data_IF_582122041617
#
_entry.id   IF_582122041617
#
_cell.length_a   1.000
_cell.length_b   1.000
_cell.length_c   1.000
_cell.angle_alpha   90.00
_cell.angle_beta   90.00
_cell.angle_gamma   90.00
#
_symmetry.space_group_name_H-M   'P 1'
#
loop_
_entity.id
_entity.type
_entity.pdbx_description
1 polymer ?
#
# COMPACT_ATOMS: atom_id res chain seq x y z
N UNK A 1 -14.61 4.59 -2.10
CA UNK A 1 -15.90 4.78 -2.56
C UNK A 1 -16.44 3.06 -2.63
N UNK A 2 -16.50 2.43 -1.29
CA UNK A 2 -17.51 1.41 -1.48
C UNK A 2 -16.80 0.04 -1.68
N UNK A 3 -15.53 0.11 -2.63
CA UNK A 3 -15.14 -1.04 -3.09
C UNK A 3 -13.67 -1.56 -2.55
N UNK A 4 -13.91 -3.33 -1.92
CA UNK A 4 -13.09 -3.65 -0.73
C UNK A 4 -11.94 -3.43 -1.72
N UNK A 5 -10.65 -3.12 -0.82
CA UNK A 5 -9.51 -3.47 -1.43
C UNK A 5 -8.70 -4.73 -0.34
N UNK A 6 -8.57 -5.56 -0.74
CA UNK A 6 -8.25 -6.66 -0.30
C UNK A 6 -6.51 -7.11 -0.94
N UNK A 7 -5.93 -7.28 0.38
CA UNK A 7 -4.40 -7.95 -0.04
C UNK A 7 -3.98 -8.96 1.39
N UNK A 8 -3.08 -9.89 0.70
CA UNK A 8 -2.46 -10.67 1.55
C UNK A 8 -2.20 -10.46 2.58
N UNK A 9 -2.79 -10.81 4.07
CA UNK A 9 -2.42 -10.53 5.31
C UNK A 9 -2.45 -8.80 5.73
N UNK A 10 -1.00 -8.48 6.96
CA UNK A 10 -1.26 -7.14 6.73
C UNK A 10 -0.13 -6.37 6.04
N UNK A 11 -0.28 -6.86 4.68
CA UNK A 11 0.64 -6.60 2.81
C UNK A 11 -0.35 -5.43 2.65
N UNK A 12 -1.64 -4.91 2.90
CA UNK A 12 -2.50 -3.67 2.48
C UNK A 12 -2.67 -2.82 3.48
N UNK A 13 -1.51 -2.28 3.65
CA UNK A 13 -1.57 -1.18 5.28
C UNK A 13 -2.21 0.05 4.72
N UNK A 14 -2.67 0.89 5.24
CA UNK A 14 -3.25 2.12 4.87
C UNK A 14 -1.95 3.40 4.43
N UNK A 15 -1.09 3.05 4.83
CA UNK A 15 0.21 3.44 5.14
C UNK A 15 0.64 3.65 3.62
N UNK A 16 0.45 2.84 2.85
CA UNK A 16 0.72 2.17 1.22
C UNK A 16 -0.45 3.32 -0.02
N UNK A 17 -1.29 3.59 0.46
CA UNK A 17 -1.84 4.60 0.04
C UNK A 17 -1.98 5.79 -0.09
N UNK A 18 -1.51 6.16 -1.14
CA UNK A 18 -1.27 7.74 -1.01
C UNK A 18 -1.94 8.62 -0.51
N UNK A 19 -2.16 9.68 0.26
CA UNK A 19 -2.62 10.53 0.90
C UNK A 19 -3.39 11.75 -0.33
N UNK A 20 -2.50 11.80 -1.81
CA UNK A 20 -2.94 12.64 -2.40
C UNK A 20 -3.95 11.59 -3.67
N UNK A 21 -4.55 10.42 -3.49
CA UNK A 21 -5.51 9.72 -4.06
C UNK A 21 -7.06 10.13 -2.88
N UNK A 22 -6.96 10.52 -1.92
CA UNK A 22 -8.12 10.79 -0.89
C UNK A 22 -8.28 12.17 -1.34
N UNK A 23 -9.50 12.50 -1.15
CA UNK A 23 -10.25 13.41 -1.51
C UNK A 23 -10.81 13.94 0.49
N UNK A 24 -11.63 12.65 1.09
CA UNK A 24 -11.37 12.65 2.59
C UNK A 24 -11.42 11.04 2.99
N UNK A 25 -11.03 11.28 3.90
CA UNK A 25 -11.07 9.21 4.52
C UNK A 25 -12.54 9.94 5.72
N UNK A 26 -12.98 8.55 5.55
CA UNK A 26 -13.97 8.41 6.48
C UNK A 26 -13.56 6.90 7.63
N UNK A 27 -14.35 7.34 8.76
CA UNK A 27 -13.69 5.87 9.18
C UNK A 27 -15.04 5.87 10.09
N UNK A 28 -15.13 4.84 9.75
CA UNK A 28 -16.43 3.75 10.38
C UNK A 28 -16.14 3.11 12.03
N UNK A 29 -15.98 2.89 12.99
CA UNK A 29 -15.60 2.64 14.16
C UNK A 29 -17.41 1.54 14.66
N UNK A 30 -17.14 0.53 14.65
CA UNK A 30 -18.05 -0.15 15.37
C UNK A 30 -19.62 -0.73 13.98
N UNK A 31 -20.36 0.03 14.37
CA UNK A 31 -21.44 -0.18 13.06
C UNK A 31 -21.02 0.59 12.12
N UNK A 32 -21.04 -0.28 10.81
CA UNK A 32 -20.42 -0.16 9.39
C UNK A 32 -22.54 0.18 8.68
N UNK A 33 -22.15 0.94 7.92
CA UNK A 33 -23.41 1.20 7.02
C UNK A 33 -23.23 -0.10 5.95
N UNK A 34 -24.79 -0.48 5.93
CA UNK A 34 -24.75 -1.61 4.93
C UNK A 34 -24.30 -1.74 3.80
N UNK A 35 -24.08 -0.51 2.93
CA UNK A 35 -23.17 -0.50 1.65
C UNK A 35 -21.74 -0.95 1.89
N UNK A 36 -21.35 -1.41 2.83
CA UNK A 36 -19.63 -1.55 2.75
C UNK A 36 -19.41 -2.94 2.72
N UNK A 37 -20.80 -3.88 3.10
CA UNK A 37 -20.81 -5.42 3.18
C UNK A 37 -20.82 -5.66 4.45
N UNK A 38 -20.70 -6.97 5.10
CA UNK A 38 -21.04 -8.32 6.04
C UNK A 38 -19.50 -8.15 6.39
N UNK A 39 -18.67 -8.21 5.85
CA UNK A 39 -17.25 -8.69 6.57
C UNK A 39 -16.52 -7.72 7.65
N UNK A 40 -17.41 -6.19 7.67
CA UNK A 40 -16.45 -5.30 8.22
C UNK A 40 -16.81 -5.34 10.11
N UNK A 41 -16.28 -6.04 10.67
CA UNK A 41 -16.55 -6.89 11.64
C UNK A 41 -16.05 -5.39 12.79
N UNK A 42 -14.92 -4.94 12.55
CA UNK A 42 -14.18 -4.32 13.49
C UNK A 42 -14.00 -2.92 13.42
N UNK A 43 -14.78 -2.49 11.92
CA UNK A 43 -15.05 -1.16 11.05
C UNK A 43 -14.45 -1.19 9.90
N UNK A 44 -14.51 0.18 8.98
CA UNK A 44 -14.00 0.78 7.67
C UNK A 44 -13.51 1.76 7.96
N UNK A 45 -12.62 1.51 7.12
CA UNK A 45 -11.97 3.16 6.60
C UNK A 45 -12.01 3.26 4.79
N UNK A 46 -13.06 4.37 4.77
CA UNK A 46 -13.72 4.31 3.20
C UNK A 46 -12.80 5.44 2.87
N UNK A 47 -12.16 5.27 1.89
CA UNK A 47 -11.35 6.47 1.16
C UNK A 47 -11.76 7.11 0.12
N UNK A 48 -12.38 8.12 0.29
CA UNK A 48 -13.54 8.64 -0.74
C UNK A 48 -12.95 9.41 -1.88
N UNK A 49 -12.52 9.05 -3.30
CA UNK A 49 -12.08 9.84 -3.68
C UNK A 49 -12.18 11.23 -4.16
N UNK A 50 -12.19 11.87 -4.99
CA UNK A 50 -13.12 13.31 -6.05
C UNK A 50 -13.88 13.01 -6.81
N UNK A 51 -15.59 12.73 -6.63
CA UNK A 51 -16.63 12.32 -7.44
C UNK A 51 -16.63 13.63 -8.54
N UNK A 52 -16.09 14.41 -8.50
CA UNK A 52 -16.51 15.40 -9.76
C UNK A 52 -15.29 16.25 -10.28
N UNK A 53 -14.28 15.40 -11.08
CA UNK A 53 -13.52 16.00 -11.46
C UNK A 53 -13.48 17.18 -12.45
N UNK A 54 -13.23 18.21 -12.63
CA UNK A 54 -13.27 19.68 -13.26
C UNK A 54 -13.05 19.34 -14.62
N UNK A 55 -12.85 20.17 -15.92
CA UNK A 55 -12.80 19.74 -17.29
C UNK A 55 -11.47 18.60 -17.14
N UNK A 56 -10.69 18.75 -16.64
CA UNK A 56 -9.58 17.98 -17.05
C UNK A 56 -8.49 18.57 -15.65
N UNK A 57 -7.58 17.19 -15.00
CA UNK A 57 -7.10 17.47 -13.98
C UNK A 57 -5.66 16.51 -14.32
N UNK A 58 -4.60 16.54 -13.53
CA UNK A 58 -3.56 15.86 -13.19
C UNK A 58 -3.01 16.53 -12.15
N UNK A 59 -2.76 15.43 -11.68
CA UNK A 59 -1.98 15.53 -9.76
C UNK A 59 -0.82 14.57 -9.88
N UNK A 60 0.33 15.13 -10.06
CA UNK A 60 1.41 13.98 -9.97
C UNK A 60 2.55 14.25 -8.24
N UNK A 61 3.06 13.04 -7.75
CA UNK A 61 3.95 13.26 -7.05
C UNK A 61 5.17 13.05 -7.10
N UNK A 62 6.08 12.61 -6.83
CA UNK A 62 7.23 11.90 -6.41
C UNK A 62 7.71 12.03 -5.03
N UNK A 63 8.29 11.06 -4.33
CA UNK A 63 9.45 11.09 -3.30
C UNK A 63 9.84 10.53 -3.20
N UNK A 64 11.45 10.46 -2.75
CA UNK A 64 12.47 10.16 -2.19
C UNK A 64 12.84 10.25 -0.66
N UNK A 65 13.01 9.24 -0.10
CA UNK A 65 13.50 8.76 1.31
C UNK A 65 14.65 8.08 1.32
N UNK A 66 14.50 7.78 2.78
CA UNK A 66 15.57 7.08 3.37
C UNK A 66 15.28 5.39 3.25
N UNK A 67 16.28 4.33 2.46
CA UNK A 67 16.33 3.21 2.68
C UNK A 67 16.11 2.95 1.14
N UNK A 68 16.39 3.88 0.47
CA UNK A 68 16.17 3.85 -1.01
C UNK A 68 14.65 3.49 -0.96
N UNK A 69 13.76 4.69 -0.50
CA UNK A 69 11.99 4.29 -0.54
C UNK A 69 11.99 5.68 -1.48
N UNK A 70 11.01 4.77 -2.80
CA UNK A 70 10.67 5.38 -3.77
C UNK A 70 9.33 5.62 -3.48
N UNK A 71 8.22 6.73 -3.95
CA UNK A 71 7.42 7.26 -3.81
C UNK A 71 6.58 7.65 -5.22
N UNK A 72 6.03 7.01 -5.93
CA UNK A 72 4.84 7.73 -6.84
C UNK A 72 3.90 7.46 -7.21
N UNK A 73 3.25 8.31 -7.71
CA UNK A 73 1.69 8.61 -7.43
C UNK A 73 1.27 9.36 -8.65
N UNK A 74 0.73 9.36 -9.31
CA UNK A 74 -0.23 10.01 -10.59
C UNK A 74 -1.74 9.96 -10.99
N UNK A 75 -2.66 10.85 -11.22
CA UNK A 75 -3.64 11.00 -11.04
C UNK A 75 -4.42 12.01 -12.36
N UNK A 76 -4.89 11.08 -13.43
CA UNK A 76 -4.86 11.90 -14.08
C UNK A 76 -6.53 12.07 -14.97
N UNK A 77 -7.36 12.62 -15.50
CA UNK A 77 -8.85 12.54 -15.62
C UNK A 77 -9.46 13.63 -16.15
N UNK A 78 -10.34 13.71 -17.47
CA UNK A 78 -11.63 14.42 -17.69
C UNK A 78 -12.84 14.44 -18.14
N UNK A 79 -13.63 14.95 -17.75
CA UNK A 79 -15.30 15.07 -18.58
C UNK A 79 -15.21 15.93 -19.63
N UNK A 80 -16.02 14.79 -20.74
CA UNK A 80 -15.84 15.90 -22.39
C UNK A 80 -17.07 16.46 -21.57
N UNK A 81 -18.20 17.59 -22.76
CA UNK A 81 -19.07 18.70 -22.84
C UNK A 81 -20.07 17.29 -23.05
N UNK A 82 -19.57 16.16 -23.69
CA UNK A 82 -20.69 15.14 -23.89
C UNK A 82 -21.22 13.97 -22.57
N UNK A 83 -20.39 14.93 -21.86
CA UNK A 83 -20.59 14.11 -20.82
C UNK A 83 -20.10 12.53 -20.21
N UNK A 84 -19.16 12.34 -20.88
CA UNK A 84 -18.04 10.72 -21.18
C UNK A 84 -17.41 11.74 -20.06
N UNK A 85 -16.69 10.46 -18.95
CA UNK A 85 -15.09 10.67 -18.16
C UNK A 85 -14.37 9.68 -18.51
N UNK A 86 -13.27 10.02 -17.98
CA UNK A 86 -12.69 8.67 -17.97
C UNK A 86 -11.26 9.59 -16.35
N UNK A 87 -10.83 8.37 -15.66
CA UNK A 87 -10.01 8.73 -14.90
C UNK A 87 -8.80 7.54 -14.72
N UNK A 88 -7.93 8.14 -14.68
CA UNK A 88 -6.71 6.94 -14.30
C UNK A 88 -5.94 7.93 -12.81
N UNK A 89 -5.90 6.39 -12.26
CA UNK A 89 -5.20 6.84 -10.79
C UNK A 89 -4.02 5.60 -10.75
N UNK A 90 -2.63 5.84 -10.38
CA UNK A 90 -1.37 5.13 -10.87
C UNK A 90 -0.86 5.80 -9.04
N UNK A 91 -0.28 4.30 -8.80
CA UNK A 91 0.68 4.87 -7.37
C UNK A 91 1.69 3.60 -6.89
N UNK A 92 2.99 3.95 -6.72
CA UNK A 92 3.77 2.97 -6.80
C UNK A 92 4.50 3.21 -5.72
N UNK A 93 4.95 2.07 -4.75
CA UNK A 93 5.40 2.38 -3.43
C UNK A 93 6.82 1.40 -3.26
N UNK A 94 8.35 1.88 -3.41
CA UNK A 94 9.31 0.71 -3.29
C UNK A 94 10.46 1.10 -1.97
N UNK A 95 10.83 0.27 -1.17
CA UNK A 95 11.71 0.54 -0.47
C UNK A 95 12.82 -1.10 -0.23
N UNK A 96 14.03 -0.75 -0.40
CA UNK A 96 14.89 -1.44 0.12
C UNK A 96 14.57 -1.49 1.49
N UNK A 97 14.22 -0.58 2.80
CA UNK A 97 13.48 -1.14 3.77
C UNK A 97 15.15 -1.50 5.19
N UNK A 98 16.20 -1.25 4.32
CA UNK A 98 17.72 -2.28 4.89
C UNK A 98 18.31 -1.11 5.92
N UNK A 99 17.52 -0.98 7.01
CA UNK A 99 17.85 -0.49 8.34
C UNK A 99 18.58 -1.03 9.22
N UNK A 100 19.79 -0.66 9.71
CA UNK A 100 20.15 -1.55 10.81
C UNK A 100 19.42 -1.47 12.17
N UNK A 101 19.81 -2.75 12.98
CA UNK A 101 19.15 -2.78 14.06
C UNK A 101 20.13 -3.64 14.96
N UNK A 102 19.86 -3.05 16.50
CA UNK A 102 20.65 -3.63 17.40
C UNK A 102 19.88 -5.00 18.01
N UNK A 103 20.63 -6.20 17.84
CA UNK A 103 20.37 -7.60 18.27
C UNK A 103 21.26 -8.50 18.53
N UNK A 104 20.90 -9.90 19.21
CA UNK A 104 21.63 -10.53 19.99
C UNK A 104 21.74 -11.83 18.71
N UNK A 105 22.81 -12.37 18.60
CA UNK A 105 23.69 -13.34 17.72
C UNK A 105 23.97 -13.97 18.44
N UNK A 106 23.66 -15.75 18.04
CA UNK A 106 23.63 -16.70 18.39
C UNK A 106 24.90 -17.18 17.53
N UNK A 107 25.90 -17.12 17.98
CA UNK A 107 27.20 -17.86 17.58
C UNK A 107 27.37 -19.09 17.20
N UNK A 108 27.82 -19.65 16.36
CA UNK A 108 28.46 -20.81 16.11
C UNK A 108 30.17 -21.23 15.75
N UNK A 109 30.54 -22.52 16.54
CA UNK A 109 31.60 -22.33 16.72
C UNK A 109 31.66 -23.88 16.08
N UNK A 110 32.51 -24.10 14.80
CA UNK A 110 32.87 -25.24 14.21
C UNK A 110 34.17 -26.35 14.92
N UNK A 111 33.62 -28.05 15.56
CA UNK A 111 34.79 -28.44 15.76
C UNK A 111 35.59 -28.65 14.88
N UNK A 112 36.90 -29.77 15.43
CA UNK A 112 37.63 -30.10 14.98
C UNK A 112 37.30 -31.33 14.20
N UNK A 113 36.13 -31.85 14.46
CA UNK A 113 35.31 -33.15 13.60
C UNK A 113 34.48 -32.74 12.70
N UNK A 114 34.14 -31.18 12.74
CA UNK A 114 33.45 -30.54 11.71
C UNK A 114 31.71 -30.60 11.85
N UNK A 115 32.12 -31.10 13.63
CA UNK A 115 30.69 -30.64 14.27
C UNK A 115 30.22 -28.99 14.51
N UNK A 116 29.23 -28.84 14.27
CA UNK A 116 28.51 -27.40 14.45
C UNK A 116 27.90 -27.79 16.18
N UNK A 117 28.81 -26.46 16.99
CA UNK A 117 28.35 -26.21 18.47
C UNK A 117 27.37 -24.74 18.32
N UNK A 118 26.16 -24.72 19.10
CA UNK A 118 25.82 -23.35 19.31
C UNK A 118 25.81 -23.21 20.51
N UNK A 119 26.64 -22.55 21.03
CA UNK A 119 26.78 -22.05 22.62
C UNK A 119 25.78 -21.33 22.93
N UNK A 120 25.18 -21.11 24.47
CA UNK A 120 24.16 -19.61 24.99
C UNK A 120 23.87 -18.15 24.37
N UNK A 121 23.12 -17.84 23.92
CA UNK A 121 23.03 -16.80 23.32
C UNK A 121 23.91 -16.11 24.69
N UNK A 122 24.46 -15.21 24.34
CA UNK A 122 25.22 -13.83 25.11
C UNK A 122 24.61 -12.73 24.93
N UNK A 123 23.95 -12.28 25.72
CA UNK A 123 22.90 -11.41 26.10
C UNK A 123 23.91 -10.09 26.58
N UNK A 124 25.19 -10.04 26.89
CA UNK A 124 25.88 -8.79 26.82
C UNK A 124 26.62 -8.16 26.12
N UNK A 125 26.28 -9.66 24.46
CA UNK A 125 27.48 -9.11 23.66
C UNK A 125 26.26 -8.53 22.10
N UNK A 126 25.75 -6.87 22.09
CA UNK A 126 24.78 -6.71 20.91
C UNK A 126 25.59 -6.16 19.60
N UNK A 127 24.86 -7.18 18.59
CA UNK A 127 25.36 -6.27 17.44
C UNK A 127 24.63 -5.35 16.01
N UNK A 128 25.21 -4.68 15.78
CA UNK A 128 24.50 -3.56 15.10
C UNK A 128 24.37 -3.92 13.19
N UNK A 129 23.51 -4.64 13.39
CA UNK A 129 23.43 -5.37 11.95
C UNK A 129 22.08 -5.04 10.70
N UNK A 130 22.94 -4.65 9.30
CA UNK A 130 21.80 -4.32 8.72
C UNK A 130 21.08 -5.26 8.34
N UNK A 131 19.52 -4.95 8.07
CA UNK A 131 18.55 -5.77 7.56
C UNK A 131 18.71 -6.41 6.13
N UNK A 132 18.52 -7.11 5.46
CA UNK A 132 18.08 -8.09 4.44
C UNK A 132 17.11 -8.64 4.23
N UNK A 133 16.14 -8.75 3.12
CA UNK A 133 15.06 -9.50 3.04
C UNK A 133 13.91 -8.83 3.57
N UNK A 134 14.01 -7.30 3.67
CA UNK A 134 13.00 -6.48 3.87
C UNK A 134 12.57 -5.48 2.59
N UNK A 135 12.94 -5.82 1.75
CA UNK A 135 12.08 -4.95 0.94
C UNK A 135 10.56 -4.62 0.31
N UNK A 136 10.37 -4.11 0.30
CA UNK A 136 8.79 -4.11 -0.58
C UNK A 136 8.41 -3.44 -1.77
N UNK A 137 7.56 -4.12 -2.06
CA UNK A 137 7.08 -3.10 -3.81
C UNK A 137 5.36 -3.50 -3.78
N UNK A 138 5.01 -2.10 -3.62
CA UNK A 138 3.15 -1.94 -3.47
C UNK A 138 2.82 -1.43 -5.26
N UNK A 139 2.63 -1.38 -5.89
CA UNK A 139 1.69 -0.97 -7.20
C UNK A 139 0.29 -1.07 -6.92
N UNK A 140 -0.57 -0.19 -7.74
CA UNK A 140 -1.70 -0.04 -8.23
C UNK A 140 -2.16 0.95 -9.27
N UNK A 141 -3.19 0.68 -10.01
CA UNK A 141 -3.72 1.27 -11.21
C UNK A 141 -5.20 1.38 -11.28
N UNK A 142 -5.89 2.14 -11.06
CA UNK A 142 -7.39 2.18 -11.03
C UNK A 142 -7.97 2.80 -12.07
N UNK A 143 -8.44 2.44 -12.84
CA UNK A 143 -9.02 3.00 -14.33
C UNK A 143 -10.42 3.10 -13.85
N UNK A 144 -11.04 4.53 -14.04
CA UNK A 144 -12.39 4.47 -14.71
C UNK A 144 -13.03 5.10 -15.77
N UNK A 145 -14.40 5.04 -15.93
CA UNK A 145 -14.75 5.37 -17.47
C UNK A 145 -16.24 5.19 -17.00
N UNK A 146 -16.55 6.38 -18.04
CA UNK A 146 -18.12 6.68 -17.75
C UNK A 146 -18.63 7.55 -18.33
N UNK A 147 -20.06 8.12 -17.53
CA UNK A 147 -20.77 8.88 -17.87
C UNK A 147 -21.85 9.87 -17.04
N UNK A 148 -21.64 10.98 -17.25
CA UNK A 148 -22.14 11.90 -16.22
C UNK A 148 -23.07 12.84 -16.56
N UNK A 149 -24.07 13.23 -15.50
CA UNK A 149 -25.17 14.40 -16.28
C UNK A 149 -26.02 13.79 -17.00
N UNK A 150 -26.39 12.65 -17.12
CA UNK A 150 -27.41 12.58 -18.06
C UNK A 150 -28.36 12.39 -17.79
N UNK A 151 -29.96 12.50 -18.49
CA UNK A 151 -31.10 12.70 -18.31
C UNK A 151 -31.44 11.59 -17.12
N UNK A 152 -30.95 9.87 -17.41
CA UNK A 152 -31.20 8.82 -16.99
C UNK A 152 -30.23 8.46 -16.05
N UNK A 153 -29.60 8.66 -15.89
CA UNK A 153 -28.45 8.72 -14.42
C UNK A 153 -27.73 9.60 -14.20
N UNK A 154 -27.26 10.18 -13.01
CA UNK A 154 -26.47 11.32 -12.47
C UNK A 154 -24.71 10.89 -12.69
N UNK A 155 -24.73 10.00 -12.62
CA UNK A 155 -23.21 9.07 -13.00
C UNK A 155 -23.55 7.71 -13.27
N UNK A 156 -22.81 7.03 -14.49
CA UNK A 156 -22.63 5.42 -14.30
C UNK A 156 -21.15 5.25 -14.84
N UNK A 157 -20.64 4.57 -14.25
CA UNK A 157 -19.45 4.25 -14.26
C UNK A 157 -19.03 2.80 -14.16
N UNK A 158 -18.27 2.14 -15.12
CA UNK A 158 -17.19 1.03 -15.05
C UNK A 158 -15.67 1.36 -13.99
N UNK A 159 -15.50 0.91 -13.45
CA UNK A 159 -14.50 0.46 -12.66
C UNK A 159 -13.18 -0.50 -12.69
N UNK A 160 -11.91 -0.33 -13.18
CA UNK A 160 -11.20 -1.05 -13.55
C UNK A 160 -9.40 -0.91 -12.36
N UNK A 161 -9.81 -1.67 -11.47
CA UNK A 161 -8.60 -2.39 -10.67
C UNK A 161 -7.37 -3.16 -10.70
N UNK A 162 -6.30 -3.10 -10.88
CA UNK A 162 -5.14 -3.58 -10.42
C UNK A 162 -4.24 -3.26 -9.63
N UNK A 163 -3.42 -4.36 -8.58
CA UNK A 163 -2.81 -4.13 -7.84
C UNK A 163 -1.85 -5.40 -7.56
N UNK A 164 -0.66 -4.76 -7.50
CA UNK A 164 0.59 -6.21 -7.18
C UNK A 164 1.26 -5.71 -5.70
N UNK A 165 1.48 -6.73 -4.76
CA UNK A 165 2.48 -6.40 -3.70
C UNK A 165 3.42 -7.90 -3.60
N UNK A 166 4.69 -7.31 -3.10
CA UNK A 166 5.63 -8.17 -2.84
C UNK A 166 6.64 -7.33 -1.83
N UNK A 167 6.52 -8.11 -0.53
CA UNK A 167 7.12 -8.12 0.40
C UNK A 167 8.14 -9.73 0.66
N UNK A 168 9.49 -8.71 0.87
CA UNK A 168 10.31 -9.89 1.77
C UNK A 168 9.69 -9.84 2.75
N UNK A 169 9.82 -11.29 3.62
CA UNK A 169 10.23 -11.64 5.00
C UNK A 169 11.49 -12.02 5.52
N UNK A 170 12.14 -11.10 6.74
CA UNK A 170 12.92 -11.93 7.16
C UNK A 170 12.38 -12.35 8.46
N UNK A 171 12.62 -13.89 8.55
CA UNK A 171 12.39 -14.69 9.55
C UNK A 171 13.23 -15.04 10.30
N UNK A 172 14.12 -14.52 10.26
CA UNK A 172 15.96 -14.38 11.11
C UNK A 172 16.30 -12.92 11.52
N UNK A 173 17.38 -12.90 12.50
CA UNK A 173 17.94 -11.74 12.41
C UNK A 173 18.85 -11.28 11.64
N UNK A 174 19.32 -12.37 10.98
CA UNK A 174 20.38 -12.57 9.84
C UNK A 174 20.40 -13.85 9.66
#
# INVERSE_FOLDING_TARGET
DGIPQEGAGAAFDLNNVPINYADRIEVYKGVVPVGFGTDAIGGVVNIVTNKQPGKWFLDASYSYGSFNTHKSYVRFGQIFKNGFMYEVNAFQNFSDNDYYVDTYVREFEIKEDGSVRFPPLDKNKIYHLKRFNDQYHNEAVIGKIGLVGKKWADRLALSFNYSHFYKEIQTGVY
#
